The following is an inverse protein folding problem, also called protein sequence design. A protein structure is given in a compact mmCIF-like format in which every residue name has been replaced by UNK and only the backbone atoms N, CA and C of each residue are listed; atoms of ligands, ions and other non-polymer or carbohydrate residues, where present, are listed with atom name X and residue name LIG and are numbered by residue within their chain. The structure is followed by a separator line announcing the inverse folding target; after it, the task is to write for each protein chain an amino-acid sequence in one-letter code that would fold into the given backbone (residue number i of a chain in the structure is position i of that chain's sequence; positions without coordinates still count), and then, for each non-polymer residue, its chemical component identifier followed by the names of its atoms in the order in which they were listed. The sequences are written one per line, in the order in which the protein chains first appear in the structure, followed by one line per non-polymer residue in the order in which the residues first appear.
data_IF_005163180100
#
_entry.id   IF_005163180100
#
_cell.length_a   1.000
_cell.length_b   1.000
_cell.length_c   1.000
_cell.angle_alpha   90.00
_cell.angle_beta   90.00
_cell.angle_gamma   90.00
#
_symmetry.space_group_name_H-M   'P 1'
#
loop_
_entity.id
_entity.type
_entity.pdbx_description
1 polymer ?
#
# COMPACT_ATOMS: atom_id res chain seq x y z
N UNK A 1 -29.85 8.14 -19.45
CA UNK A 1 -28.77 7.43 -18.93
C UNK A 1 -28.98 6.28 -17.68
N UNK A 2 -29.18 4.60 -18.26
CA UNK A 2 -28.97 3.81 -17.41
C UNK A 2 -27.66 3.74 -16.75
N UNK A 3 -27.11 4.12 -15.67
CA UNK A 3 -25.92 3.78 -14.34
C UNK A 3 -25.93 2.40 -14.50
N UNK A 4 -24.35 1.89 -14.77
CA UNK A 4 -24.56 0.37 -14.70
C UNK A 4 -24.86 0.06 -12.84
N UNK A 5 -25.23 -1.22 -12.65
CA UNK A 5 -25.49 -1.87 -11.51
C UNK A 5 -24.57 -1.69 -10.77
N UNK A 6 -23.54 -1.64 -11.03
CA UNK A 6 -21.95 -2.04 -10.42
C UNK A 6 -21.13 -0.31 -10.77
N UNK A 7 -22.26 0.72 -10.98
CA UNK A 7 -21.28 2.15 -10.68
C UNK A 7 -21.55 2.64 -9.52
N UNK A 8 -20.37 3.03 -9.55
CA UNK A 8 -20.57 4.18 -8.00
C UNK A 8 -20.17 5.41 -8.06
N UNK A 9 -20.90 6.04 -7.89
CA UNK A 9 -21.20 7.58 -8.36
C UNK A 9 -20.51 7.83 -6.60
N UNK A 10 -18.87 8.14 -6.89
CA UNK A 10 -18.12 8.21 -5.88
C UNK A 10 -18.30 10.41 -5.56
N UNK A 11 -18.65 10.89 -4.09
CA UNK A 11 -19.43 12.31 -4.10
C UNK A 11 -17.41 12.57 -3.23
N UNK A 12 -17.25 13.87 -4.20
CA UNK A 12 -16.53 14.44 -3.92
C UNK A 12 -16.25 15.46 -3.04
N UNK A 13 -17.34 15.97 -2.65
CA UNK A 13 -18.02 16.74 -1.64
C UNK A 13 -16.99 17.95 -2.00
N UNK A 14 -17.22 18.69 -3.56
CA UNK A 14 -16.60 19.91 -4.20
C UNK A 14 -15.32 19.59 -3.95
N UNK A 15 -14.53 19.04 -3.75
CA UNK A 15 -12.92 18.74 -3.87
C UNK A 15 -12.83 18.05 -5.54
N UNK A 16 -12.06 18.29 -6.11
CA UNK A 16 -11.51 18.12 -7.52
C UNK A 16 -10.13 17.17 -7.89
N UNK A 17 -10.00 16.48 -7.31
CA UNK A 17 -9.10 15.07 -7.29
C UNK A 17 -8.08 15.04 -8.80
N UNK A 18 -8.59 15.65 -10.14
CA UNK A 18 -7.96 15.52 -11.46
C UNK A 18 -6.35 15.75 -11.54
N UNK A 19 -5.88 16.66 -10.71
CA UNK A 19 -4.71 16.75 -10.61
C UNK A 19 -3.18 16.30 -9.46
N UNK A 20 -2.37 16.57 -9.64
CA UNK A 20 -1.74 16.23 -8.26
C UNK A 20 -1.79 17.04 -6.84
N UNK A 21 -2.09 15.73 -5.98
CA UNK A 21 -1.68 16.30 -5.12
C UNK A 21 -0.84 16.03 -4.20
N UNK A 22 0.35 17.88 -3.91
CA UNK A 22 1.72 17.12 -3.10
C UNK A 22 1.41 16.65 -1.70
N UNK A 23 2.39 15.54 -1.18
CA UNK A 23 1.99 14.98 -0.15
C UNK A 23 1.99 15.48 0.97
N UNK A 24 1.51 15.55 2.44
CA UNK A 24 0.61 16.13 2.98
C UNK A 24 -0.22 17.56 2.82
N UNK A 25 -0.52 17.97 1.91
CA UNK A 25 -1.10 18.71 1.21
C UNK A 25 -2.70 19.03 1.92
N UNK A 26 -3.32 20.15 2.26
CA UNK A 26 -4.71 19.62 2.27
C UNK A 26 -5.65 18.67 1.35
N UNK A 27 -5.49 18.92 0.49
CA UNK A 27 -5.76 18.44 -0.72
C UNK A 27 -5.60 16.79 -0.21
N UNK A 28 -4.53 16.37 -0.58
CA UNK A 28 -4.11 15.17 -0.48
C UNK A 28 -4.75 14.46 0.92
N UNK A 29 -4.60 15.55 1.86
CA UNK A 29 -5.61 14.66 3.51
C UNK A 29 -6.89 14.25 2.97
N UNK A 30 -7.47 15.11 2.25
CA UNK A 30 -8.73 14.88 1.78
C UNK A 30 -8.94 13.32 0.88
N UNK A 31 -8.00 13.58 -0.38
CA UNK A 31 -7.75 12.48 -1.05
C UNK A 31 -7.63 11.03 -0.17
N UNK A 32 -6.67 10.88 0.69
CA UNK A 32 -6.77 9.92 1.11
C UNK A 32 -7.62 9.49 2.50
N UNK A 33 -7.91 9.94 2.74
CA UNK A 33 -9.39 10.01 3.63
C UNK A 33 -10.96 9.90 2.99
N UNK A 34 -11.04 10.10 1.78
CA UNK A 34 -12.31 9.96 0.60
C UNK A 34 -11.75 8.42 0.07
N UNK A 35 -10.54 7.99 0.16
CA UNK A 35 -10.31 6.64 -0.71
C UNK A 35 -10.80 6.03 0.91
N UNK A 36 -10.41 5.87 2.34
CA UNK A 36 -10.86 5.11 3.33
C UNK A 36 -12.65 4.80 3.41
N UNK A 37 -12.81 6.28 3.41
CA UNK A 37 -14.59 6.10 2.90
C UNK A 37 -15.23 5.49 2.23
N UNK A 38 -14.40 5.58 0.71
CA UNK A 38 -14.70 4.21 -0.42
C UNK A 38 -15.08 3.02 -0.59
N UNK A 39 -13.91 2.63 0.13
CA UNK A 39 -13.68 1.25 0.71
C UNK A 39 -14.45 0.58 1.49
N UNK A 40 -14.97 1.61 2.56
CA UNK A 40 -15.95 1.20 3.80
C UNK A 40 -17.14 0.90 3.01
N UNK A 41 -17.80 1.71 2.38
CA UNK A 41 -18.55 1.34 1.27
C UNK A 41 -18.57 0.35 0.49
N UNK A 42 -17.83 -0.17 -0.08
CA UNK A 42 -17.65 -1.65 -0.72
C UNK A 42 -17.75 -2.62 -0.21
N UNK A 43 -17.41 -2.27 1.67
CA UNK A 43 -17.19 -3.77 2.18
C UNK A 43 -18.76 -3.75 2.56
N UNK A 44 -19.26 -2.38 2.97
CA UNK A 44 -20.83 -2.61 3.29
C UNK A 44 -21.27 -2.89 2.27
N UNK A 45 -20.95 -2.96 0.97
CA UNK A 45 -22.18 -3.73 -0.28
C UNK A 45 -21.58 -5.49 -0.41
N UNK A 46 -21.01 -5.61 0.88
CA UNK A 46 -20.93 -7.40 1.09
C UNK A 46 -19.48 -7.96 -0.28
N UNK A 47 -18.66 -6.47 -0.64
CA UNK A 47 -17.96 -7.06 -1.91
C UNK A 47 -16.00 -7.14 -0.93
N UNK A 48 -15.36 -7.91 -1.00
CA UNK A 48 -13.89 -8.22 -0.80
C UNK A 48 -13.94 -7.29 -2.00
N UNK A 49 -12.33 -6.51 -1.54
CA UNK A 49 -11.42 -5.61 -2.76
C UNK A 49 -10.16 -5.60 -2.46
N UNK A 50 -9.21 -5.88 -3.47
CA UNK A 50 -7.26 -5.74 -3.53
C UNK A 50 -7.76 -4.08 -3.90
N UNK A 51 -7.08 -3.09 -3.31
CA UNK A 51 -6.98 -1.93 -2.90
C UNK A 51 -5.20 -2.22 -3.60
N UNK A 52 -5.16 -0.81 -4.48
CA UNK A 52 -3.74 -0.92 -5.47
C UNK A 52 -3.24 0.76 -5.58
N UNK A 53 -2.67 1.04 -4.75
CA UNK A 53 -2.10 2.80 -5.58
C UNK A 53 -1.27 2.57 -6.98
N UNK A 54 -1.29 3.32 -7.61
CA UNK A 54 -1.41 3.86 -9.28
C UNK A 54 0.14 3.43 -9.44
N UNK A 55 0.98 3.74 -8.60
CA UNK A 55 2.04 3.66 -8.91
C UNK A 55 2.73 2.66 -8.23
N UNK A 56 2.03 1.33 -8.17
CA UNK A 56 2.75 0.14 -7.80
C UNK A 56 2.62 -1.44 -9.25
N UNK A 57 3.78 -1.57 -9.13
CA UNK A 57 3.90 -2.74 -10.33
C UNK A 57 3.34 -4.15 -10.00
N UNK A 58 2.57 -4.69 -10.60
CA UNK A 58 2.59 -6.01 -10.41
C UNK A 58 3.51 -6.54 -10.63
N UNK A 59 3.85 -7.77 -10.66
CA UNK A 59 5.62 -8.33 -11.32
C UNK A 59 4.92 -9.71 -11.60
N UNK A 60 3.74 -10.51 -10.37
CA UNK A 60 2.76 -11.52 -10.48
C UNK A 60 1.31 -11.36 -9.69
N UNK A 61 1.42 -12.63 -9.84
CA UNK A 61 0.09 -12.71 -9.27
C UNK A 61 -0.18 -12.94 -7.51
N UNK A 62 -0.77 -11.32 -7.30
CA UNK A 62 -0.93 -11.16 -5.91
C UNK A 62 -1.89 -12.47 -5.29
N UNK A 63 -2.99 -13.06 -5.92
CA UNK A 63 -3.95 -13.60 -5.22
C UNK A 63 -3.17 -14.55 -4.70
N UNK A 64 -2.51 -15.96 -5.18
CA UNK A 64 -1.99 -16.76 -4.72
C UNK A 64 -1.37 -17.02 -3.17
N UNK A 65 -0.64 -15.69 -2.92
CA UNK A 65 -0.28 -15.37 -1.84
C UNK A 65 -0.94 -14.58 -0.70
N UNK A 66 -2.52 -14.39 -0.85
CA UNK A 66 -3.29 -14.22 0.36
C UNK A 66 -3.49 -15.15 1.30
N UNK A 67 -3.87 -14.80 2.92
CA UNK A 67 -3.80 -15.35 3.59
C UNK A 67 -5.40 -15.77 4.34
N UNK A 68 -6.08 -17.07 3.70
CA UNK A 68 -7.07 -17.35 3.57
C UNK A 68 -7.81 -17.42 4.77
N UNK A 69 -6.82 -17.14 6.00
CA UNK A 69 -7.91 -16.80 7.68
C UNK A 69 -7.87 -15.24 7.90
N UNK A 70 -7.27 -14.71 6.91
CA UNK A 70 -7.10 -13.12 7.34
C UNK A 70 -8.46 -12.23 6.70
N UNK A 71 -8.99 -11.41 6.89
CA UNK A 71 -10.23 -10.75 6.64
C UNK A 71 -9.59 -9.13 6.34
N UNK A 72 -8.00 -9.05 6.85
CA UNK A 72 -7.55 -7.76 6.69
C UNK A 72 -5.89 -7.57 6.16
N UNK A 73 -5.37 -7.70 5.09
CA UNK A 73 -4.08 -7.80 4.86
C UNK A 73 -3.64 -6.77 4.46
N UNK A 74 -2.41 -5.98 4.45
CA UNK A 74 -2.29 -4.93 4.27
C UNK A 74 -0.19 -4.71 4.38
N UNK A 75 0.32 -3.92 3.22
CA UNK A 75 1.78 -3.99 2.71
C UNK A 75 2.44 -3.05 3.99
N UNK A 76 3.60 -2.96 4.05
CA UNK A 76 4.81 -2.73 4.86
C UNK A 76 5.27 -1.60 4.03
N UNK A 77 5.66 -0.46 4.84
CA UNK A 77 7.24 0.42 4.41
C UNK A 77 8.01 -0.28 5.04
N UNK A 78 8.02 -0.98 6.26
CA UNK A 78 8.63 -1.91 7.26
C UNK A 78 8.03 -3.08 7.78
N UNK A 79 8.91 -4.31 7.15
CA UNK A 79 8.51 -5.29 8.13
C UNK A 79 9.42 -5.73 9.10
N UNK A 80 9.25 -6.63 9.96
CA UNK A 80 9.57 -6.73 10.79
C UNK A 80 9.88 -8.52 11.12
N UNK A 81 9.46 -9.54 10.24
CA UNK A 81 9.41 -10.56 10.09
C UNK A 81 8.35 -11.05 10.73
N UNK A 82 7.27 -10.65 11.16
CA UNK A 82 5.98 -11.47 11.98
C UNK A 82 4.65 -10.52 11.11
N UNK A 83 4.11 -11.43 10.85
CA UNK A 83 3.02 -11.17 9.84
C UNK A 83 1.47 -10.72 11.21
N UNK A 84 1.42 -11.13 11.88
CA UNK A 84 0.50 -10.47 13.03
C UNK A 84 1.23 -9.33 14.10
N UNK A 85 2.32 -9.10 14.25
CA UNK A 85 2.68 -8.06 14.91
C UNK A 85 2.32 -6.58 14.79
N UNK A 86 1.53 -6.12 15.83
CA UNK A 86 1.61 -4.80 15.29
C UNK A 86 2.05 -3.31 15.29
N UNK A 87 3.64 -3.94 15.47
CA UNK A 87 4.70 -2.93 15.45
C UNK A 87 4.96 -3.11 14.42
N UNK A 88 4.82 -3.88 12.88
CA UNK A 88 5.12 -3.14 11.68
C UNK A 88 4.66 -2.02 11.17
N UNK A 89 4.92 -1.24 10.35
CA UNK A 89 4.96 0.20 9.65
C UNK A 89 3.71 -0.29 8.34
N UNK A 90 3.09 -0.36 8.30
CA UNK A 90 1.70 -0.74 7.62
C UNK A 90 2.00 0.64 6.34
N UNK A 91 1.52 0.45 4.78
CA UNK A 91 1.46 1.02 4.10
C UNK A 91 0.22 1.13 3.48
N UNK A 92 -0.70 1.91 3.16
CA UNK A 92 -1.98 2.02 2.46
C UNK A 92 -1.73 1.51 1.02
N UNK A 93 -0.69 1.76 0.36
CA UNK A 93 -0.88 1.57 -0.89
C UNK A 93 -1.10 0.29 -1.20
N UNK A 94 -1.01 -0.91 -0.76
CA UNK A 94 -1.63 -2.09 -1.36
C UNK A 94 -2.32 -2.74 -0.04
N UNK A 95 -3.55 -3.15 -0.18
CA UNK A 95 -3.86 -4.29 0.99
C UNK A 95 -5.39 -5.10 0.35
N UNK A 96 -5.42 -6.32 0.79
CA UNK A 96 -6.70 -6.86 0.46
C UNK A 96 -7.69 -7.35 1.63
N UNK A 97 -9.02 -6.89 1.49
CA UNK A 97 -9.92 -6.99 2.68
C UNK A 97 -10.97 -7.41 2.18
N UNK A 98 -11.52 -8.86 3.24
CA UNK A 98 -12.86 -9.48 3.03
C UNK A 98 -13.72 -8.67 3.47
N UNK A 99 -14.81 -8.94 3.10
CA UNK A 99 -16.22 -8.09 3.32
C UNK A 99 -16.72 -8.98 5.04
N UNK A 100 -16.94 -8.25 5.96
CA UNK A 100 -17.49 -8.92 7.33
C UNK A 100 -17.91 -7.63 7.66
N UNK A 101 -18.88 -8.60 8.80
CA UNK A 101 -18.97 -7.00 10.01
C UNK A 101 -17.57 -6.61 10.58
N UNK A 102 -16.69 -7.04 10.67
CA UNK A 102 -15.58 -6.92 11.46
C UNK A 102 -15.29 -5.86 10.12
N UNK A 103 -14.57 -5.76 9.35
CA UNK A 103 -13.92 -5.11 8.17
C UNK A 103 -14.21 -3.84 8.21
N UNK A 104 -15.92 -3.89 7.88
CA UNK A 104 -17.00 -2.67 7.83
C UNK A 104 -16.96 -1.81 9.17
N UNK A 105 -16.74 -2.67 10.16
CA UNK A 105 -16.61 -1.85 11.56
C UNK A 105 -15.70 -1.15 11.70
N UNK A 106 -14.30 -1.88 11.41
CA UNK A 106 -12.86 -1.19 11.16
C UNK A 106 -12.33 -0.25 10.40
N UNK A 107 -13.33 0.15 9.29
CA UNK A 107 -13.33 1.14 8.42
C UNK A 107 -13.98 2.13 8.44
N UNK A 108 -15.17 1.75 9.88
CA UNK A 108 -15.47 3.15 9.75
C UNK A 108 -15.56 3.90 11.25
N UNK A 109 -14.69 2.98 11.93
CA UNK A 109 -13.59 3.20 13.03
C UNK A 109 -12.47 3.98 12.88
N UNK A 110 -11.63 3.85 11.77
CA UNK A 110 -10.52 4.21 10.95
C UNK A 110 -10.95 5.62 10.53
N UNK A 111 -11.89 5.41 9.82
CA UNK A 111 -12.24 6.95 9.23
C UNK A 111 -12.60 7.61 9.69
N UNK A 112 -13.81 7.67 10.95
CA UNK A 112 -13.93 8.28 11.92
C UNK A 112 -12.75 8.81 13.08
N UNK A 113 -11.37 8.22 13.16
CA UNK A 113 -10.31 8.31 13.69
C UNK A 113 -9.81 9.15 13.27
N UNK A 114 -10.36 10.07 12.27
CA UNK A 114 -9.14 11.36 11.66
C UNK A 114 -9.66 12.40 12.22
N UNK A 115 -10.54 12.84 12.76
CA UNK A 115 -11.33 13.60 13.71
C UNK A 115 -10.34 13.79 14.93
N UNK A 116 -9.95 12.67 15.68
CA UNK A 116 -8.64 12.39 16.73
C UNK A 116 -7.39 12.99 16.17
N UNK A 117 -7.29 13.16 14.88
CA UNK A 117 -5.93 13.45 14.67
C UNK A 117 -5.70 14.07 13.42
N UNK A 118 -6.08 15.28 13.81
CA UNK A 118 -6.85 16.43 12.92
C UNK A 118 -4.96 16.23 12.28
N UNK A 119 -4.66 16.57 10.48
CA UNK A 119 -3.63 16.75 9.36
C UNK A 119 -2.97 15.49 9.91
N UNK A 120 -3.09 14.74 9.83
CA UNK A 120 -2.52 13.16 9.84
C UNK A 120 -3.56 12.71 8.52
N UNK A 121 -2.49 11.42 7.79
CA UNK A 121 -3.27 10.71 7.04
C UNK A 121 -3.19 10.14 7.46
N UNK A 122 -4.15 8.80 6.47
CA UNK A 122 -4.98 7.62 6.69
C UNK A 122 -3.40 6.49 7.56
N UNK A 123 -2.58 6.72 6.77
CA UNK A 123 -1.43 5.58 7.13
C UNK A 123 -0.96 5.95 8.75
N UNK A 124 -0.73 6.90 9.35
CA UNK A 124 -0.33 7.85 10.29
C UNK A 124 -1.21 7.45 11.23
N UNK A 125 -2.76 7.26 11.16
CA UNK A 125 -3.76 6.94 12.23
C UNK A 125 -3.86 5.37 12.22
N UNK A 126 -3.80 4.98 10.83
CA UNK A 126 -4.05 3.47 11.26
C UNK A 126 -2.41 3.03 12.33
N UNK A 127 -1.49 2.86 12.20
CA UNK A 127 -0.10 3.30 13.15
C UNK A 127 -0.70 3.51 14.58
N UNK A 128 -1.61 4.41 14.53
CA UNK A 128 -1.79 4.92 16.39
C UNK A 128 -3.32 3.51 16.71
N UNK A 129 -3.73 3.75 15.69
CA UNK A 129 -5.04 3.24 16.03
C UNK A 129 -5.43 1.33 16.24
N UNK A 130 -4.19 0.81 15.46
CA UNK A 130 -3.75 -0.53 15.49
C UNK A 130 -4.10 -1.13 16.95
N UNK A 131 -3.33 -0.63 17.57
CA UNK A 131 -3.24 -0.41 19.24
C UNK A 131 -4.42 -0.46 20.07
N UNK A 132 -5.23 0.01 19.47
CA UNK A 132 -6.28 0.87 20.60
C UNK A 132 -7.39 -0.56 20.65
N UNK A 133 -7.73 -0.68 21.67
CA UNK A 133 -8.68 -1.86 22.58
C UNK A 133 -9.69 -1.90 21.58
N UNK A 134 -10.76 -1.42 21.02
CA UNK A 134 -11.70 -1.69 20.20
C UNK A 134 -11.05 -2.47 18.87
N UNK A 135 -10.13 -2.78 18.67
CA UNK A 135 -9.80 -3.56 17.67
C UNK A 135 -9.54 -5.13 17.95
N UNK A 136 -9.10 -5.21 19.16
CA UNK A 136 -8.86 -6.58 20.01
C UNK A 136 -10.47 -7.17 20.27
N UNK A 137 -11.33 -5.80 20.58
CA UNK A 137 -12.81 -6.06 21.31
C UNK A 137 -13.39 -6.84 19.86
N UNK A 138 -13.10 -6.23 18.52
CA UNK A 138 -13.73 -6.46 17.54
C UNK A 138 -13.11 -8.01 17.04
N UNK A 139 -12.25 -8.51 17.51
CA UNK A 139 -11.43 -9.57 17.35
C UNK A 139 -10.91 -9.58 15.69
N UNK A 140 -10.57 -8.39 15.23
CA UNK A 140 -10.23 -8.40 13.63
C UNK A 140 -8.43 -8.67 14.11
N UNK A 141 -8.21 -9.54 13.26
CA UNK A 141 -6.67 -9.97 12.71
C UNK A 141 -5.92 -8.87 11.75
N UNK A 142 -4.73 -8.50 12.02
CA UNK A 142 -4.50 -7.62 10.99
C UNK A 142 -3.01 -8.29 10.22
N UNK A 143 -3.02 -8.70 9.41
CA UNK A 143 -1.96 -9.11 8.40
C UNK A 143 -0.87 -8.35 7.97
N UNK A 144 0.04 -8.59 8.46
CA UNK A 144 0.76 -7.87 7.48
C UNK A 144 1.82 -8.28 6.57
N UNK A 145 1.86 -7.87 4.76
CA UNK A 145 2.54 -8.48 4.20
C UNK A 145 3.94 -8.20 4.12
N UNK A 146 4.84 -9.31 4.00
CA UNK A 146 6.19 -9.24 4.05
C UNK A 146 6.93 -8.32 2.99
N UNK A 147 7.43 -7.51 2.85
CA UNK A 147 8.56 -6.32 2.02
C UNK A 147 9.04 -7.44 1.01
N UNK A 148 9.43 -8.87 1.26
CA UNK A 148 10.40 -9.60 0.48
C UNK A 148 9.08 -9.97 -0.73
N UNK A 149 7.87 -9.98 -0.44
CA UNK A 149 6.65 -10.29 -1.49
C UNK A 149 6.14 -9.31 -1.95
N UNK A 150 6.44 -8.20 -1.25
CA UNK A 150 4.99 -7.00 -1.41
C UNK A 150 5.81 -5.71 -1.18
N UNK A 151 7.32 -5.80 -2.48
CA UNK A 151 8.16 -4.90 -1.89
C UNK A 151 7.73 -3.45 -2.20
N UNK A 152 8.81 -2.52 -1.58
CA UNK A 152 8.63 -0.93 -2.41
C UNK A 152 9.96 -0.07 -1.95
N UNK A 153 9.85 0.83 -2.28
CA UNK A 153 11.22 1.66 -1.79
C UNK A 153 12.08 2.18 -0.70
N UNK A 154 10.58 1.94 0.23
CA UNK A 154 11.17 1.94 1.52
C UNK A 154 11.80 0.80 2.12
N UNK A 155 11.67 -0.56 1.45
CA UNK A 155 12.13 -1.39 1.86
C UNK A 155 12.24 -2.12 0.90
N UNK A 156 12.81 -2.37 -0.29
CA UNK A 156 13.27 -2.79 -1.84
C UNK A 156 13.98 -4.86 -1.43
N UNK A 157 13.27 -5.70 -1.86
CA UNK A 157 13.90 -6.69 -2.17
C UNK A 157 14.37 -7.24 -3.15
N UNK A 158 15.72 -7.69 -2.95
CA UNK A 158 16.76 -8.35 -3.82
C UNK A 158 15.97 -9.30 -4.64
N UNK A 159 15.13 -10.12 -4.21
CA UNK A 159 14.86 -11.43 -4.56
C UNK A 159 13.84 -11.70 -5.90
N UNK A 160 14.16 -11.39 -6.95
CA UNK A 160 13.67 -11.22 -8.16
C UNK A 160 12.41 -12.76 -7.93
N UNK A 161 12.84 -13.53 -7.65
CA UNK A 161 12.55 -14.77 -7.80
C UNK A 161 11.10 -14.71 -6.96
N UNK A 162 10.61 -14.65 -5.70
CA UNK A 162 10.23 -13.89 -4.96
C UNK A 162 8.80 -12.65 -5.14
N UNK A 163 9.44 -12.05 -5.44
CA UNK A 163 9.02 -10.60 -5.88
C UNK A 163 7.89 -10.67 -6.07
N UNK A 164 6.13 -10.24 -6.00
CA UNK A 164 5.00 -9.83 -6.37
C UNK A 164 4.65 -8.48 -6.99
N UNK A 165 4.86 -7.73 -6.07
CA UNK A 165 4.64 -6.30 -6.30
C UNK A 165 6.02 -5.21 -6.08
N UNK A 166 6.15 -4.27 -6.67
CA UNK A 166 6.89 -3.22 -5.95
C UNK A 166 6.07 -1.94 -6.25
N UNK A 167 6.30 -1.19 -4.88
CA UNK A 167 5.52 0.56 -4.58
C UNK A 167 6.58 1.08 -4.78
N UNK A 168 6.48 2.03 -5.26
CA UNK A 168 7.10 3.65 -5.34
C UNK A 168 6.88 4.36 -4.46
N UNK A 169 6.67 3.89 -2.78
CA UNK A 169 6.67 4.31 -2.04
C UNK A 169 8.14 5.19 -1.77
N UNK A 170 8.30 5.70 -0.57
CA UNK A 170 9.44 6.49 -0.48
C UNK A 170 10.14 7.57 -1.46
N UNK A 171 9.22 8.11 -1.97
CA UNK A 171 9.68 8.51 -3.46
C UNK A 171 8.79 9.63 -3.85
N UNK A 172 9.34 11.03 -3.57
CA UNK A 172 8.81 11.80 -3.60
C UNK A 172 8.85 12.82 -5.30
N UNK A 173 7.52 13.07 -5.64
CA UNK A 173 7.47 13.90 -6.88
C UNK A 173 7.30 12.81 -7.99
N UNK A 174 6.28 12.97 -9.01
CA UNK A 174 5.51 12.58 -9.84
C UNK A 174 6.74 12.12 -11.19
N UNK A 175 7.27 12.82 -11.66
CA UNK A 175 8.80 12.53 -12.39
C UNK A 175 10.07 11.49 -11.96
N UNK A 176 9.68 11.40 -10.40
CA UNK A 176 11.28 10.70 -9.57
C UNK A 176 10.27 8.99 -9.84
N UNK A 177 8.79 9.14 -9.48
CA UNK A 177 7.88 7.39 -9.39
C UNK A 177 8.57 7.10 -10.82
N UNK A 178 8.23 8.09 -11.91
CA UNK A 178 7.96 7.63 -13.12
C UNK A 178 9.23 7.23 -13.88
N UNK A 179 10.46 7.92 -13.12
CA UNK A 179 11.69 7.20 -13.97
C UNK A 179 12.00 6.04 -13.05
N UNK A 180 11.57 5.86 -11.65
CA UNK A 180 12.17 4.71 -11.17
C UNK A 180 11.72 3.38 -11.40
N UNK A 181 10.21 3.78 -11.59
CA UNK A 181 9.31 2.45 -12.01
C UNK A 181 9.78 2.10 -13.38
N UNK A 182 10.40 3.10 -14.21
CA UNK A 182 10.63 2.57 -15.34
C UNK A 182 12.24 1.36 -15.46
N UNK A 183 13.17 2.02 -14.59
CA UNK A 183 14.08 1.40 -14.14
C UNK A 183 13.90 -0.31 -13.20
N UNK A 184 12.49 -0.54 -12.69
CA UNK A 184 11.74 -1.36 -12.24
C UNK A 184 11.42 -2.43 -13.41
N UNK A 185 10.85 -1.81 -14.32
CA UNK A 185 10.67 -2.52 -15.15
C UNK A 185 11.39 -2.97 -16.44
N UNK A 186 12.51 -2.27 -16.55
CA UNK A 186 13.77 -2.47 -17.35
C UNK A 186 14.83 -3.62 -16.76
N UNK A 187 14.65 -3.56 -15.42
CA UNK A 187 15.27 -5.56 -14.76
C UNK A 187 14.34 -6.08 -14.50
N UNK A 188 12.85 -6.18 -14.76
CA UNK A 188 12.02 -7.38 -14.85
C UNK A 188 11.98 -7.64 -16.24
N UNK A 189 12.17 -7.25 -16.64
CA UNK A 189 12.40 -7.54 -18.55
C UNK A 189 13.50 -8.14 -18.72
N UNK A 190 14.57 -8.22 -18.37
CA UNK A 190 15.63 -8.56 -17.90
C UNK A 190 15.53 -9.91 -17.86
N UNK A 191 15.58 -10.33 -16.28
CA UNK A 191 15.25 -11.06 -15.49
C UNK A 191 14.22 -11.93 -15.84
N UNK A 192 13.02 -11.78 -16.36
CA UNK A 192 12.02 -12.70 -17.56
C UNK A 192 12.80 -13.30 -18.34
N UNK A 193 13.25 -12.50 -18.72
CA UNK A 193 14.15 -13.25 -20.75
C UNK A 193 15.27 -14.06 -20.32
N UNK A 194 16.05 -13.55 -19.01
CA UNK A 194 16.82 -14.86 -18.30
C UNK A 194 16.74 -15.92 -18.30
N UNK A 195 15.79 -15.98 -17.45
CA UNK A 195 14.65 -17.27 -16.62
C UNK A 195 14.11 -17.88 -17.99
N UNK A 196 13.56 -17.19 -19.33
CA UNK A 196 13.54 -17.90 -20.28
C UNK A 196 14.70 -18.44 -21.56
N UNK A 197 15.63 -18.23 -20.93
CA UNK A 197 17.23 -18.07 -21.82
C UNK A 197 17.99 -19.30 -20.71
N UNK A 198 17.12 -19.73 -19.90
CA UNK A 198 18.04 -20.69 -18.72
C UNK A 198 19.77 -20.04 -18.24
N UNK A 199 19.36 -18.73 -18.14
CA UNK A 199 20.42 -18.34 -18.45
C UNK A 199 20.40 -17.59 -16.30
N UNK A 200 22.16 -17.80 -15.50
CA UNK A 200 22.01 -17.07 -14.43
C UNK A 200 22.65 -15.83 -14.53
N UNK A 201 22.25 -14.91 -14.37
CA UNK A 201 23.15 -13.87 -14.05
C UNK A 201 22.61 -12.69 -12.40
N UNK A 202 23.67 -12.79 -11.75
CA UNK A 202 22.92 -11.45 -10.77
C UNK A 202 22.71 -10.12 -11.17
N UNK A 203 21.07 -9.74 -11.30
CA UNK A 203 19.94 -9.13 -11.77
C UNK A 203 19.65 -8.73 -9.78
N UNK A 204 19.89 -7.35 -9.76
CA UNK A 204 19.33 -6.74 -8.40
C UNK A 204 18.69 -5.20 -9.15
N UNK A 205 17.77 -4.80 -8.10
CA UNK A 205 17.45 -3.35 -8.50
C UNK A 205 18.74 -2.44 -7.33
N UNK A 206 18.97 -3.13 -6.36
CA UNK A 206 19.90 -2.64 -5.49
C UNK A 206 21.24 -1.99 -6.41
N UNK A 207 21.67 -2.46 -7.49
CA UNK A 207 22.90 -2.45 -8.46
C UNK A 207 21.98 -0.69 -9.11
N UNK A 208 21.04 -0.51 -9.02
CA UNK A 208 20.87 1.14 -9.68
C UNK A 208 20.66 2.36 -8.39
N UNK A 209 21.51 2.53 -8.30
CA UNK A 209 21.95 4.19 -7.57
C UNK A 209 21.34 5.27 -7.33
N UNK A 210 20.93 5.14 -8.70
CA UNK A 210 19.11 6.11 -9.02
C UNK A 210 18.40 5.78 -8.06
N UNK A 211 17.72 4.92 -7.39
CA UNK A 211 16.27 4.41 -7.05
C UNK A 211 15.97 5.53 -6.13
N UNK A 212 15.28 5.93 -5.93
CA UNK A 212 14.12 6.46 -4.54
C UNK A 212 15.02 4.80 -3.43
N UNK A 213 14.94 5.67 -2.33
CA UNK A 213 15.17 4.44 -0.87
C UNK A 213 16.88 4.15 -1.30
N UNK A 214 17.71 3.82 -2.43
CA UNK A 214 19.16 3.54 -2.56
C UNK A 214 20.63 4.69 -2.30
N UNK A 215 19.24 6.19 -2.20
CA UNK A 215 20.39 7.67 -1.88
C UNK A 215 20.37 7.70 0.05
N UNK A 216 20.00 6.68 0.16
CA UNK A 216 19.67 6.70 2.02
C UNK A 216 20.86 5.50 2.42
N UNK A 217 22.22 5.57 2.05
CA UNK A 217 23.47 5.13 2.95
C UNK A 217 24.12 6.39 3.41
N UNK A 218 22.99 7.35 3.18
CA UNK A 218 23.16 9.21 3.87
C UNK A 218 22.12 10.14 4.24
N UNK A 219 20.72 9.46 4.43
CA UNK A 219 19.87 9.75 5.03
C UNK A 219 19.57 9.23 6.30
N UNK A 220 19.74 9.51 7.21
CA UNK A 220 19.52 9.39 8.91
C UNK A 220 18.05 9.55 9.06
N UNK A 221 17.59 8.41 9.44
CA UNK A 221 16.60 8.48 10.51
C UNK A 221 16.28 9.85 10.84
N UNK A 222 15.63 11.05 10.32
CA UNK A 222 14.94 12.20 11.15
C UNK A 222 13.78 12.72 10.20
N UNK A 223 12.60 12.63 10.35
CA UNK A 223 11.99 13.45 10.54
C UNK A 223 10.62 12.44 11.43
N UNK A 224 11.17 12.56 12.89
CA UNK A 224 10.15 12.42 13.45
C UNK A 224 8.76 13.88 13.61
N UNK A 225 7.90 14.11 12.66
CA UNK A 225 6.84 15.13 13.92
C UNK A 225 5.67 13.87 13.99
#
# INVERSE_FOLDING_TARGET
MEVHSYCYALRTNGVNFTGEAHYMSSKYLKMMWARIDFLRHVLEKGYNFVFTDADIMWLRNPFSHFHTDSEFQIACDHFNSNLSDLKNIPNGGFNYVKSSRRTVQFYKFWYTSKELYPGNHDQDVLNRIKFHPFIAELGLQITFLPTTFYSGFCELSDDLDHVITVHANCCIGLENKIHDLRLVLDVWREYISDVKRRVSRPLSWGLLPQLCGNVGRKISAATRV
#
